data_IF_504323347563
#
_entry.id   IF_504323347563
#
_cell.length_a   1.000
_cell.length_b   1.000
_cell.length_c   1.000
_cell.angle_alpha   90.00
_cell.angle_beta   90.00
_cell.angle_gamma   90.00
#
_symmetry.space_group_name_H-M   'P 1'
#
loop_
_entity.id
_entity.type
_entity.pdbx_description
1 polymer ?
#
# COMPACT_ATOMS: atom_id res chain seq x y z
N UNK A 1 7.43 79.54 11.44
CA UNK A 1 6.36 78.23 11.83
C UNK A 1 7.30 77.17 11.34
N UNK A 2 6.72 76.32 11.10
CA UNK A 2 7.49 75.02 11.36
C UNK A 2 8.26 74.25 10.76
N UNK A 3 9.12 73.18 11.03
CA UNK A 3 9.83 71.61 10.76
C UNK A 3 8.49 70.52 11.04
N UNK A 4 8.03 70.02 9.97
CA UNK A 4 9.14 68.59 9.57
C UNK A 4 9.15 68.12 8.16
N UNK A 5 10.76 67.72 8.01
CA UNK A 5 10.92 65.89 7.98
C UNK A 5 10.44 65.41 6.62
N UNK A 6 10.40 63.75 6.06
CA UNK A 6 11.26 63.68 5.01
C UNK A 6 10.34 62.51 4.34
N UNK A 7 11.02 62.17 3.53
CA UNK A 7 10.70 60.95 2.08
C UNK A 7 9.34 60.20 1.60
N UNK A 8 9.29 59.35 0.67
CA UNK A 8 9.83 58.72 -0.20
C UNK A 8 8.91 58.76 -1.73
N UNK A 9 9.76 58.07 -2.55
CA UNK A 9 8.65 57.52 -4.00
C UNK A 9 7.60 56.65 -3.70
N UNK A 10 6.35 57.31 -4.20
CA UNK A 10 5.48 55.63 -4.60
C UNK A 10 5.32 56.08 -5.70
N UNK A 11 5.64 54.52 -6.32
CA UNK A 11 4.74 53.01 -5.81
C UNK A 11 5.21 52.15 -6.67
N UNK A 12 5.76 50.97 -5.61
CA UNK A 12 6.32 49.14 -6.19
C UNK A 12 5.37 48.90 -6.91
N UNK A 13 5.38 48.45 -8.50
CA UNK A 13 4.24 47.65 -8.76
C UNK A 13 4.79 46.22 -7.77
N UNK A 14 3.28 45.88 -7.27
CA UNK A 14 3.64 44.72 -6.42
C UNK A 14 2.12 44.21 -7.08
N UNK A 15 2.31 43.62 -8.46
CA UNK A 15 2.01 42.14 -9.01
C UNK A 15 1.93 41.26 -7.86
N UNK A 16 0.56 40.84 -7.37
CA UNK A 16 0.81 39.45 -6.54
C UNK A 16 1.53 37.90 -7.71
N UNK A 17 2.14 37.71 -6.79
CA UNK A 17 2.86 36.36 -7.57
C UNK A 17 1.23 35.08 -7.68
N UNK A 18 0.90 34.87 -8.55
CA UNK A 18 -0.05 33.60 -8.81
C UNK A 18 0.37 32.28 -7.75
N UNK A 19 0.23 32.33 -7.20
CA UNK A 19 0.51 31.06 -6.29
C UNK A 19 0.18 30.04 -6.94
N UNK A 20 1.26 28.61 -7.24
CA UNK A 20 1.07 27.94 -8.26
C UNK A 20 -0.39 26.59 -8.01
N UNK A 21 -1.03 26.61 -8.91
CA UNK A 21 -2.42 25.80 -8.26
C UNK A 21 -1.88 24.57 -7.84
N UNK A 22 -2.42 24.63 -6.58
CA UNK A 22 -2.12 23.04 -5.73
C UNK A 22 -2.26 21.94 -6.62
N UNK A 23 -0.97 21.11 -6.96
CA UNK A 23 -1.15 19.69 -7.34
C UNK A 23 -2.84 18.87 -7.43
N UNK A 24 -3.61 18.43 -7.87
CA UNK A 24 -4.62 17.56 -7.57
C UNK A 24 -4.68 16.46 -6.27
N UNK A 25 -5.57 16.19 -5.44
CA UNK A 25 -5.29 15.37 -4.64
C UNK A 25 -5.34 14.43 -5.67
N UNK A 26 -4.51 13.21 -4.92
CA UNK A 26 -3.83 11.80 -6.02
C UNK A 26 -5.31 10.98 -5.47
N UNK A 27 -5.89 10.72 -6.61
CA UNK A 27 -7.19 9.90 -6.49
C UNK A 27 -6.78 8.79 -5.49
N UNK A 28 -7.41 8.49 -4.91
CA UNK A 28 -7.24 7.56 -4.08
C UNK A 28 -7.67 6.00 -4.66
N UNK A 29 -6.49 4.70 -4.60
CA UNK A 29 -6.71 3.97 -5.25
C UNK A 29 -7.50 2.87 -4.89
N UNK A 30 -8.41 3.23 -5.10
CA UNK A 30 -9.98 1.87 -4.68
C UNK A 30 -10.47 1.98 -5.86
N UNK A 31 -10.39 2.36 -6.81
CA UNK A 31 -10.82 1.90 -8.34
C UNK A 31 -10.80 0.59 -9.24
N UNK A 32 -9.30 0.64 -8.60
CA UNK A 32 -9.06 -1.06 -9.31
C UNK A 32 -9.70 -2.32 -8.92
N UNK A 33 -10.29 -2.01 -7.32
CA UNK A 33 -10.55 -3.53 -6.95
C UNK A 33 -12.69 -3.83 -7.10
N UNK A 34 -13.13 -2.70 -7.40
CA UNK A 34 -14.04 -2.69 -7.91
C UNK A 34 -14.60 -3.04 -9.35
N UNK A 35 -14.13 -2.68 -10.00
CA UNK A 35 -13.96 -2.57 -11.39
C UNK A 35 -13.67 -3.96 -12.05
N UNK A 36 -12.34 -4.61 -11.38
CA UNK A 36 -12.06 -6.05 -11.99
C UNK A 36 -12.88 -7.07 -10.91
N UNK A 37 -13.82 -6.26 -9.49
CA UNK A 37 -14.65 -7.33 -9.41
C UNK A 37 -15.69 -7.46 -9.90
N UNK A 38 -16.24 -6.26 -10.67
CA UNK A 38 -17.51 -6.73 -11.81
C UNK A 38 -17.18 -7.06 -13.13
N UNK A 39 -15.78 -7.16 -13.65
CA UNK A 39 -15.22 -7.84 -14.53
C UNK A 39 -15.04 -9.17 -14.29
N UNK A 40 -14.93 -9.48 -13.15
CA UNK A 40 -15.10 -11.28 -12.64
C UNK A 40 -16.26 -12.08 -12.61
N UNK A 41 -16.86 -10.87 -11.91
CA UNK A 41 -18.80 -11.39 -11.43
C UNK A 41 -19.21 -11.60 -13.35
N UNK A 42 -18.65 -10.54 -13.86
CA UNK A 42 -19.47 -10.78 -15.55
C UNK A 42 -18.86 -11.85 -16.15
N UNK A 43 -17.41 -12.19 -16.17
CA UNK A 43 -16.84 -13.48 -16.90
C UNK A 43 -17.64 -15.16 -16.34
N UNK A 44 -17.61 -15.31 -14.66
CA UNK A 44 -18.35 -15.99 -13.87
C UNK A 44 -19.67 -16.43 -14.75
N UNK A 45 -20.51 -15.20 -14.46
CA UNK A 45 -22.44 -15.35 -14.72
C UNK A 45 -22.29 -16.16 -16.49
N UNK A 46 -21.13 -15.45 -17.04
CA UNK A 46 -21.01 -16.01 -18.51
C UNK A 46 -20.75 -17.22 -18.60
N UNK A 47 -19.41 -17.56 -18.31
CA UNK A 47 -18.96 -19.18 -17.92
C UNK A 47 -20.29 -19.79 -17.46
N UNK A 48 -21.09 -19.74 -16.48
CA UNK A 48 -22.58 -20.24 -15.93
C UNK A 48 -23.25 -20.58 -16.71
N UNK A 49 -23.29 -19.61 -17.73
CA UNK A 49 -24.41 -19.97 -18.93
C UNK A 49 -23.97 -20.82 -20.12
N UNK A 50 -22.51 -20.89 -20.16
CA UNK A 50 -22.05 -21.69 -20.74
C UNK A 50 -21.74 -23.14 -20.73
N UNK A 51 -21.93 -23.50 -19.45
CA UNK A 51 -22.08 -24.55 -19.40
C UNK A 51 -23.32 -25.36 -18.71
N UNK A 52 -23.90 -24.85 -19.12
CA UNK A 52 -25.47 -25.32 -19.14
C UNK A 52 -25.44 -26.36 -20.33
N UNK A 53 -26.31 -27.43 -19.77
CA UNK A 53 -26.16 -28.77 -20.68
C UNK A 53 -27.30 -28.71 -22.35
N UNK A 54 -27.75 -27.40 -22.53
CA UNK A 54 -28.47 -27.04 -23.38
C UNK A 54 -27.49 -26.20 -24.66
N UNK A 55 -26.42 -25.62 -23.92
CA UNK A 55 -25.44 -24.52 -24.76
C UNK A 55 -24.21 -25.16 -24.76
N UNK A 56 -23.43 -25.99 -24.02
CA UNK A 56 -22.34 -26.28 -24.05
C UNK A 56 -22.38 -27.69 -25.42
N UNK A 57 -23.19 -28.29 -25.62
CA UNK A 57 -23.01 -29.12 -27.36
C UNK A 57 -22.92 -27.75 -28.81
N UNK A 58 -23.24 -26.94 -28.40
CA UNK A 58 -23.39 -26.10 -29.64
C UNK A 58 -22.25 -25.37 -29.20
N UNK A 59 -21.75 -24.83 -28.25
CA UNK A 59 -20.38 -23.86 -28.02
C UNK A 59 -19.40 -24.82 -28.22
N UNK A 60 -19.44 -25.89 -28.20
CA UNK A 60 -18.57 -26.91 -28.02
C UNK A 60 -17.79 -26.82 -29.61
N UNK A 61 -18.97 -26.80 -30.80
CA UNK A 61 -18.60 -26.53 -32.01
C UNK A 61 -18.14 -25.66 -32.28
N UNK A 62 -18.03 -24.63 -31.67
CA UNK A 62 -17.12 -23.52 -31.96
C UNK A 62 -15.92 -23.42 -30.71
N UNK A 63 -15.30 -24.40 -30.44
CA UNK A 63 -13.80 -24.68 -29.97
C UNK A 63 -14.10 -24.16 -28.31
N UNK A 64 -15.17 -23.49 -27.46
CA UNK A 64 -15.82 -23.19 -26.62
C UNK A 64 -15.52 -24.73 -25.44
N UNK A 65 -15.00 -25.46 -25.24
CA UNK A 65 -14.85 -26.69 -24.56
C UNK A 65 -15.07 -26.48 -23.25
N UNK A 66 -15.42 -27.94 -22.40
CA UNK A 66 -15.90 -28.07 -20.98
C UNK A 66 -14.53 -27.63 -20.24
N UNK A 67 -13.24 -27.69 -20.92
CA UNK A 67 -11.94 -27.76 -20.66
C UNK A 67 -11.32 -26.02 -20.20
N UNK A 68 -11.62 -25.54 -21.33
CA UNK A 68 -11.41 -23.79 -21.77
C UNK A 68 -12.60 -23.56 -20.45
N UNK A 69 -13.33 -23.99 -20.55
CA UNK A 69 -14.41 -23.01 -19.40
C UNK A 69 -14.34 -23.26 -18.03
N UNK A 70 -13.73 -24.91 -17.46
CA UNK A 70 -13.40 -25.22 -16.20
C UNK A 70 -11.38 -24.22 -16.11
N UNK A 71 -10.80 -24.20 -17.07
CA UNK A 71 -9.70 -23.70 -16.51
C UNK A 71 -10.32 -22.03 -16.64
N UNK A 72 -11.04 -21.16 -17.43
CA UNK A 72 -11.58 -20.02 -16.66
C UNK A 72 -12.07 -20.03 -15.50
N UNK A 73 -12.94 -20.96 -14.95
CA UNK A 73 -13.42 -20.85 -13.68
C UNK A 73 -12.56 -20.76 -12.53
N UNK A 74 -11.35 -21.63 -12.58
CA UNK A 74 -9.90 -21.86 -12.37
C UNK A 74 -9.78 -20.46 -11.85
N UNK A 75 -9.13 -20.00 -13.27
CA UNK A 75 -8.43 -18.29 -13.11
C UNK A 75 -9.28 -17.40 -12.19
N UNK A 76 -10.52 -17.37 -12.30
CA UNK A 76 -11.11 -16.43 -11.84
C UNK A 76 -11.23 -16.73 -10.38
N UNK A 77 -11.22 -17.73 -9.85
CA UNK A 77 -10.80 -18.34 -8.72
C UNK A 77 -10.11 -17.76 -7.83
N UNK A 78 -8.74 -17.66 -8.51
CA UNK A 78 -7.60 -17.38 -8.54
C UNK A 78 -6.96 -15.51 -8.60
N UNK A 79 -7.99 -14.93 -9.58
CA UNK A 79 -7.63 -13.65 -9.53
C UNK A 79 -8.49 -13.59 -8.55
N UNK A 80 -9.77 -13.22 -7.61
CA UNK A 80 -10.17 -13.23 -6.80
C UNK A 80 -9.47 -13.19 -5.75
N UNK A 81 -8.79 -14.51 -5.40
CA UNK A 81 -7.54 -14.56 -4.01
C UNK A 81 -6.55 -13.29 -4.21
N UNK A 82 -6.25 -13.19 -5.49
CA UNK A 82 -4.67 -12.14 -5.98
C UNK A 82 -5.79 -11.08 -5.24
N UNK A 83 -6.70 -10.38 -5.83
CA UNK A 83 -7.30 -9.43 -5.04
C UNK A 83 -7.64 -9.33 -3.46
N UNK A 84 -7.97 -10.34 -3.67
CA UNK A 84 -8.10 -10.52 -1.49
C UNK A 84 -6.57 -10.25 -0.96
N UNK A 85 -5.36 -10.97 -1.48
CA UNK A 85 -4.56 -10.74 -0.94
C UNK A 85 -3.63 -9.51 -1.07
N UNK A 86 -3.78 -8.69 -2.01
CA UNK A 86 -3.47 -7.54 -2.82
C UNK A 86 -4.56 -6.30 -1.13
N UNK A 87 -5.16 -6.77 -0.83
CA UNK A 87 -6.42 -5.70 -0.01
C UNK A 87 -5.69 -6.31 1.34
N UNK A 88 -5.44 -7.12 2.12
CA UNK A 88 -4.99 -7.97 3.34
C UNK A 88 -3.60 -7.51 3.32
N UNK A 89 -2.77 -7.07 2.34
CA UNK A 89 -1.29 -6.80 2.68
C UNK A 89 -1.33 -5.57 2.56
N UNK A 90 -2.43 -4.59 1.91
CA UNK A 90 -2.08 -2.94 2.08
C UNK A 90 -2.73 -2.78 3.45
N UNK A 91 -3.59 -3.41 3.80
CA UNK A 91 -4.21 -3.84 5.77
C UNK A 91 -3.37 -3.83 6.40
N UNK A 92 -2.29 -4.62 6.06
CA UNK A 92 -1.53 -5.08 7.10
C UNK A 92 -0.28 -4.31 7.19
N UNK A 93 0.37 -3.41 6.11
CA UNK A 93 0.23 -2.43 5.94
C UNK A 93 1.06 -0.90 6.77
N UNK A 94 -0.95 -0.91 6.46
CA UNK A 94 -1.37 0.11 7.68
C UNK A 94 -1.08 0.00 9.23
N UNK A 95 -1.19 -1.50 9.58
CA UNK A 95 -0.66 -2.10 10.80
C UNK A 95 0.69 -1.73 11.08
N UNK A 96 1.17 -2.04 10.33
CA UNK A 96 3.14 -2.19 10.83
C UNK A 96 3.36 -1.11 10.82
N UNK A 97 2.61 0.42 9.65
CA UNK A 97 3.35 1.57 10.12
C UNK A 97 2.46 2.26 11.51
N UNK A 98 1.78 1.81 11.85
CA UNK A 98 1.79 1.97 13.68
C UNK A 98 2.20 1.55 14.41
N UNK A 99 2.76 0.22 14.12
CA UNK A 99 3.64 -0.81 14.90
C UNK A 99 5.14 0.34 14.70
N UNK A 100 5.55 1.06 13.71
CA UNK A 100 6.88 1.69 13.38
C UNK A 100 6.31 2.66 14.42
N UNK A 101 5.23 3.04 14.11
CA UNK A 101 5.35 4.99 15.30
C UNK A 101 5.61 4.24 16.90
N UNK A 102 4.97 3.30 17.41
CA UNK A 102 4.30 2.67 18.23
C UNK A 102 6.16 2.38 19.06
N UNK A 103 7.12 1.52 18.10
CA UNK A 103 8.46 1.24 18.10
C UNK A 103 9.13 2.13 18.39
N UNK A 104 9.33 3.47 17.53
CA UNK A 104 9.95 4.46 17.56
C UNK A 104 10.12 5.18 18.90
N UNK A 105 8.45 5.23 19.45
CA UNK A 105 8.05 6.52 20.88
C UNK A 105 8.81 5.23 21.94
N UNK A 106 9.00 4.09 21.86
CA UNK A 106 9.33 2.62 22.74
C UNK A 106 11.22 3.29 22.71
N UNK A 107 11.61 3.19 21.40
CA UNK A 107 12.91 3.45 21.46
C UNK A 107 13.58 4.65 22.10
N UNK A 108 12.67 5.86 21.51
CA UNK A 108 13.00 7.16 21.86
C UNK A 108 13.28 7.16 23.38
N UNK A 109 11.56 6.78 24.19
CA UNK A 109 12.08 6.95 25.66
C UNK A 109 12.91 6.39 26.58
N UNK A 110 13.19 4.69 25.88
CA UNK A 110 14.15 3.94 26.60
C UNK A 110 15.79 5.25 26.37
N UNK A 111 16.35 5.58 25.31
CA UNK A 111 17.21 6.19 24.57
C UNK A 111 17.42 7.93 25.81
N UNK A 112 16.13 8.22 25.84
CA UNK A 112 16.05 9.55 26.71
C UNK A 112 16.28 9.19 28.24
N UNK A 113 15.34 8.00 28.61
CA UNK A 113 16.39 7.45 30.34
C UNK A 113 17.40 7.28 29.94
N UNK A 114 18.52 6.96 29.42
CA UNK A 114 19.74 7.06 28.78
C UNK A 114 20.53 8.36 29.54
N UNK A 115 19.57 9.03 28.33
CA UNK A 115 20.30 10.57 28.63
C UNK A 115 19.85 11.44 30.35
N UNK A 116 19.07 10.69 30.65
CA UNK A 116 18.78 11.33 31.67
C UNK A 116 19.69 10.60 33.11
N UNK A 117 19.81 9.24 32.73
CA UNK A 117 20.87 8.84 33.62
C UNK A 117 22.38 9.48 33.45
N UNK A 118 22.90 9.54 32.43
CA UNK A 118 24.09 10.12 32.21
C UNK A 118 24.00 11.59 32.28
N UNK A 119 22.96 12.73 32.80
CA UNK A 119 22.88 14.08 33.03
C UNK A 119 23.35 13.84 34.98
N UNK A 120 22.48 12.61 35.26
CA UNK A 120 22.43 12.27 36.73
C UNK A 120 23.69 11.94 37.05
N UNK A 121 24.65 10.89 36.24
CA UNK A 121 25.88 10.86 36.88
C UNK A 121 26.84 11.90 36.23
N UNK A 122 26.45 12.52 35.39
CA UNK A 122 27.70 13.63 34.90
C UNK A 122 27.32 14.95 36.04
N UNK A 123 26.28 15.61 36.90
CA UNK A 123 26.03 16.41 37.84
C UNK A 123 26.14 15.80 39.11
N UNK A 124 26.58 14.48 39.40
CA UNK A 124 27.55 13.78 40.57
C UNK A 124 28.78 13.36 40.77
N UNK A 125 29.53 13.58 39.27
CA UNK A 125 31.01 13.28 39.41
C UNK A 125 31.38 14.84 38.38
N UNK A 126 30.98 15.60 37.72
CA UNK A 126 31.46 16.51 37.03
C UNK A 126 31.75 16.09 35.79
N UNK A 127 31.84 15.20 35.71
CA UNK A 127 31.92 14.33 34.30
C UNK A 127 31.27 14.84 33.11
N UNK A 128 31.40 16.08 32.29
CA UNK A 128 31.14 16.29 31.64
C UNK A 128 31.13 16.06 29.90
N UNK A 129 31.80 14.48 29.55
CA UNK A 129 32.16 13.57 28.63
C UNK A 129 30.59 13.09 28.56
N UNK A 130 29.92 12.36 29.33
CA UNK A 130 28.80 11.76 29.38
C UNK A 130 28.12 12.68 29.04
N UNK A 131 27.60 14.56 28.67
CA UNK A 131 26.56 14.75 28.28
C UNK A 131 26.94 15.07 26.57
N UNK A 132 28.10 14.59 26.64
CA UNK A 132 28.31 14.45 24.89
C UNK A 132 28.44 13.11 24.66
N UNK A 133 28.81 12.37 25.06
CA UNK A 133 28.73 10.85 24.71
C UNK A 133 26.98 9.96 24.29
N UNK A 134 26.22 10.64 25.36
CA UNK A 134 24.70 10.34 25.47
C UNK A 134 23.82 11.67 24.93
N UNK A 135 24.26 12.78 23.83
CA UNK A 135 23.88 13.25 23.31
C UNK A 135 23.01 14.36 24.03
N UNK A 136 22.86 14.59 25.32
CA UNK A 136 21.52 15.37 26.17
C UNK A 136 22.09 16.65 26.02
N UNK A 137 20.43 16.60 25.81
CA UNK A 137 20.09 18.16 25.92
C UNK A 137 19.94 18.25 23.93
N UNK A 138 20.37 17.07 22.97
CA UNK A 138 19.90 16.75 21.69
C UNK A 138 18.96 16.45 20.62
N UNK A 139 18.17 16.45 19.85
CA UNK A 139 17.08 16.18 19.26
C UNK A 139 18.22 14.61 18.69
N UNK A 140 17.30 13.71 18.75
CA UNK A 140 18.00 12.47 18.20
C UNK A 140 17.97 11.68 17.57
N UNK A 141 16.37 12.27 17.06
CA UNK A 141 15.39 11.04 16.17
C UNK A 141 14.52 11.82 15.28
N UNK A 142 15.00 12.90 14.60
CA UNK A 142 14.95 13.35 13.54
C UNK A 142 14.61 12.87 12.41
N UNK A 143 15.51 11.84 12.21
CA UNK A 143 15.23 10.61 10.91
C UNK A 143 15.26 9.24 11.44
N UNK A 144 15.10 8.66 10.93
CA UNK A 144 15.28 6.98 11.31
C UNK A 144 16.69 6.66 11.25
N UNK A 145 17.72 6.67 10.03
CA UNK A 145 19.15 6.88 9.91
C UNK A 145 19.58 7.32 11.46
N UNK A 146 19.37 8.43 12.34
CA UNK A 146 19.83 9.46 13.60
C UNK A 146 19.35 8.31 14.38
N UNK A 147 18.18 8.26 14.43
CA UNK A 147 17.45 7.51 15.85
C UNK A 147 18.66 6.02 15.58
N UNK A 148 18.88 5.59 14.51
CA UNK A 148 18.99 3.83 14.71
C UNK A 148 20.70 4.25 15.03
N UNK A 149 21.18 4.93 14.89
CA UNK A 149 22.95 5.73 14.74
C UNK A 149 23.04 5.77 16.17
N UNK A 150 22.37 6.45 16.36
CA UNK A 150 22.55 7.01 18.27
C UNK A 150 22.81 5.81 19.18
N UNK A 151 21.53 5.16 18.48
CA UNK A 151 21.11 4.22 19.56
C UNK A 151 22.48 3.32 19.90
N UNK A 152 22.78 2.80 18.76
CA UNK A 152 24.10 1.91 18.33
C UNK A 152 25.45 2.71 18.93
N UNK A 153 25.25 3.91 19.23
CA UNK A 153 26.44 4.56 19.67
C UNK A 153 26.00 4.41 21.08
N UNK A 154 24.91 4.81 21.77
CA UNK A 154 24.64 4.29 23.04
C UNK A 154 25.28 3.23 23.57
N UNK A 155 24.59 2.29 22.86
CA UNK A 155 24.32 0.66 23.37
C UNK A 155 26.10 0.81 23.60
N UNK A 156 26.74 0.79 22.31
CA UNK A 156 28.15 0.63 22.33
C UNK A 156 29.31 1.87 23.45
N UNK A 157 28.85 2.46 24.18
CA UNK A 157 29.17 3.14 24.97
C UNK A 157 28.57 2.74 26.28
N UNK A 158 27.67 2.08 26.59
CA UNK A 158 26.53 1.83 28.18
C UNK A 158 27.82 0.57 29.06
N UNK A 159 28.16 -0.25 28.27
CA UNK A 159 28.71 -0.94 29.23
C UNK A 159 30.00 -0.77 30.15
N UNK A 160 30.73 0.47 29.07
CA UNK A 160 31.74 1.31 30.27
C UNK A 160 31.37 2.33 31.01
N UNK A 161 30.06 2.60 31.02
CA UNK A 161 29.53 4.05 31.63
C UNK A 161 28.89 3.72 32.62
N UNK A 162 28.56 2.78 33.04
CA UNK A 162 27.82 2.30 34.68
C UNK A 162 26.89 3.50 34.72
N UNK A 163 26.20 3.55 34.15
CA UNK A 163 24.76 4.51 34.11
C UNK A 163 24.18 4.31 35.54
N UNK A 164 23.59 4.69 36.22
CA UNK A 164 22.67 4.74 37.38
C UNK A 164 21.47 4.47 36.81
N UNK A 165 20.89 2.89 37.23
CA UNK A 165 19.66 2.57 36.56
C UNK A 165 19.84 2.07 35.41
N UNK A 166 20.73 1.86 34.56
CA UNK A 166 20.93 0.77 33.42
C UNK A 166 21.90 0.06 33.65
N UNK A 167 21.02 -1.15 34.01
CA UNK A 167 21.68 -2.50 34.62
C UNK A 167 21.55 -3.16 32.83
N UNK A 168 21.74 -4.61 32.98
CA UNK A 168 22.19 -5.05 31.98
C UNK A 168 21.17 -5.78 31.09
N UNK A 169 19.70 -5.45 31.92
CA UNK A 169 18.46 -5.83 31.12
C UNK A 169 18.17 -4.57 30.96
N UNK A 170 18.28 -3.20 31.37
CA UNK A 170 18.21 -2.35 30.63
C UNK A 170 18.57 -2.23 29.13
N UNK A 171 19.66 -2.72 29.21
CA UNK A 171 20.95 -2.82 27.97
C UNK A 171 20.63 -3.91 26.83
N UNK A 172 19.83 -4.75 27.32
CA UNK A 172 19.04 -5.69 26.43
C UNK A 172 17.79 -5.23 26.08
N UNK A 173 17.27 -4.33 26.76
CA UNK A 173 15.99 -3.66 26.53
C UNK A 173 15.93 -2.99 25.57
N UNK A 174 17.09 -2.30 25.56
CA UNK A 174 16.78 -1.09 24.02
C UNK A 174 17.90 -1.62 22.81
N UNK A 175 18.42 -3.24 23.21
CA UNK A 175 19.20 -4.11 22.18
C UNK A 175 18.11 -4.31 20.96
N UNK A 176 17.14 -4.93 22.23
CA UNK A 176 15.70 -5.50 21.51
C UNK A 176 14.84 -4.41 21.15
N UNK A 177 14.27 -3.28 21.42
CA UNK A 177 13.56 -2.45 20.99
C UNK A 177 14.57 -1.68 19.58
N UNK A 178 15.58 -1.56 19.49
CA UNK A 178 16.10 -1.33 18.38
C UNK A 178 16.32 -1.96 16.84
N UNK A 179 16.36 -3.52 17.37
CA UNK A 179 16.28 -4.75 16.65
C UNK A 179 14.52 -4.60 15.77
N UNK A 180 14.07 -4.93 17.17
CA UNK A 180 12.53 -4.58 16.96
C UNK A 180 11.80 -3.29 15.56
N UNK A 181 12.89 -2.05 15.90
CA UNK A 181 12.20 -0.79 15.14
C UNK A 181 13.23 -1.39 13.68
N UNK A 182 14.28 -1.54 13.65
CA UNK A 182 14.86 -2.16 12.60
C UNK A 182 13.68 -3.16 11.74
N UNK A 183 13.55 -4.02 12.47
CA UNK A 183 12.85 -5.29 11.54
C UNK A 183 11.70 -4.71 11.12
N UNK A 184 11.13 -3.56 11.74
CA UNK A 184 9.29 -3.19 11.16
C UNK A 184 9.64 -2.43 9.37
N UNK A 185 10.73 -2.34 9.09
CA UNK A 185 11.19 -1.60 8.14
C UNK A 185 11.27 -2.64 6.92
N UNK A 186 11.69 -3.71 7.36
CA UNK A 186 11.61 -4.52 6.26
C UNK A 186 10.64 -5.73 6.30
N UNK A 187 9.53 -5.34 7.16
CA UNK A 187 8.33 -5.83 7.09
C UNK A 187 7.28 -5.09 6.25
N UNK A 188 7.33 -3.79 6.28
CA UNK A 188 6.73 -2.84 5.58
C UNK A 188 7.03 -2.68 4.11
N UNK A 189 8.42 -2.37 3.67
CA UNK A 189 9.09 -2.83 2.55
C UNK A 189 8.58 -4.53 1.73
N UNK A 190 8.41 -5.84 2.89
CA UNK A 190 8.09 -6.58 2.16
C UNK A 190 6.52 -6.60 1.72
N UNK A 191 5.71 -6.05 2.78
CA UNK A 191 4.02 -5.76 2.38
C UNK A 191 3.63 -4.97 1.53
N UNK A 192 4.78 -4.12 0.92
CA UNK A 192 4.68 -2.81 0.10
C UNK A 192 5.13 -4.44 -1.22
N UNK A 193 6.15 -4.44 -1.14
CA UNK A 193 6.42 -5.67 -2.42
C UNK A 193 5.55 -6.26 -2.83
N UNK A 194 5.15 -7.30 -2.04
CA UNK A 194 3.95 -8.10 -2.46
C UNK A 194 2.65 -7.55 -2.91
N UNK A 195 1.91 -6.35 -2.19
CA UNK A 195 0.68 -5.82 -2.26
C UNK A 195 1.01 -5.19 -4.15
N UNK A 196 2.60 -5.31 -4.55
CA UNK A 196 2.33 -4.59 -6.09
C UNK A 196 1.98 -5.62 -6.45
N UNK A 197 3.31 -6.75 -6.56
CA UNK A 197 3.06 -7.20 -7.14
C UNK A 197 1.92 -8.63 -7.32
N UNK A 198 1.12 -8.42 -6.51
CA UNK A 198 -0.53 -9.00 -6.51
C UNK A 198 -1.26 -8.03 -7.01
N UNK A 199 -1.41 -7.21 -7.21
CA UNK A 199 -1.74 -6.04 -8.17
C UNK A 199 -1.75 -5.96 -9.38
N UNK A 200 -0.20 -6.38 -9.67
CA UNK A 200 0.19 -6.67 -11.41
C UNK A 200 -0.52 -7.76 -11.81
N UNK A 201 0.11 -8.63 -11.28
CA UNK A 201 -0.60 -10.27 -11.41
C UNK A 201 -2.64 -10.25 -11.79
N UNK A 202 -3.14 -9.75 -11.03
CA UNK A 202 -4.46 -9.39 -11.05
C UNK A 202 -4.88 -8.46 -12.26
N UNK A 203 -4.18 -7.58 -12.61
CA UNK A 203 -4.25 -6.82 -13.35
C UNK A 203 -3.92 -7.51 -15.36
N UNK A 204 -3.19 -8.26 -14.94
CA UNK A 204 -2.96 -9.28 -16.19
C UNK A 204 -4.04 -10.55 -15.96
N UNK A 205 -4.43 -11.26 -14.82
CA UNK A 205 -5.14 -11.98 -14.83
C UNK A 205 -6.73 -11.75 -15.42
N UNK A 206 -7.29 -10.36 -15.23
CA UNK A 206 -8.28 -9.73 -15.47
C UNK A 206 -8.39 -9.41 -17.07
N UNK A 207 -6.81 -9.28 -17.48
CA UNK A 207 -7.45 -9.06 -18.82
C UNK A 207 -7.42 -9.85 -19.69
N UNK A 208 -6.71 -11.15 -19.46
CA UNK A 208 -6.78 -12.41 -19.59
C UNK A 208 -8.48 -12.78 -19.94
N UNK A 209 -8.82 -12.85 -19.03
CA UNK A 209 -10.39 -13.47 -18.21
C UNK A 209 -11.02 -12.43 -19.46
N UNK A 210 -11.33 -11.14 -19.67
CA UNK A 210 -11.88 -10.23 -20.25
C UNK A 210 -12.01 -10.77 -21.78
N UNK A 211 -10.83 -11.37 -21.94
CA UNK A 211 -10.56 -11.78 -23.45
C UNK A 211 -11.44 -12.89 -23.63
N UNK A 212 -11.15 -14.11 -22.55
CA UNK A 212 -11.59 -15.50 -22.88
C UNK A 212 -12.94 -14.78 -22.87
N UNK A 213 -13.45 -14.01 -21.81
CA UNK A 213 -15.12 -14.06 -21.76
C UNK A 213 -15.86 -13.58 -23.03
N UNK A 214 -14.95 -12.60 -23.57
CA UNK A 214 -15.25 -12.34 -25.00
C UNK A 214 -15.20 -13.13 -26.34
N UNK A 215 -14.13 -14.35 -25.85
CA UNK A 215 -14.43 -15.16 -27.22
C UNK A 215 -16.13 -16.20 -26.54
N UNK A 216 -16.47 -16.44 -25.56
CA UNK A 216 -17.46 -17.13 -25.10
C UNK A 216 -18.28 -16.39 -25.68
N UNK A 217 -18.54 -15.03 -25.55
CA UNK A 217 -19.53 -14.01 -26.21
C UNK A 217 -19.64 -14.07 -27.39
N UNK A 218 -18.49 -14.26 -28.37
CA UNK A 218 -18.51 -14.43 -29.73
C UNK A 218 -18.82 -15.83 -30.49
N UNK A 219 -18.60 -16.36 -29.76
CA UNK A 219 -18.94 -17.88 -29.77
C UNK A 219 -20.98 -17.69 -30.00
N UNK A 220 -21.79 -17.40 -28.89
CA UNK A 220 -23.05 -17.41 -28.54
C UNK A 220 -23.34 -16.26 -29.59
N UNK A 221 -23.23 -15.40 -29.78
CA UNK A 221 -23.07 -14.39 -30.51
C UNK A 221 -23.41 -14.76 -31.86
N UNK A 222 -22.49 -15.84 -32.83
CA UNK A 222 -22.50 -16.70 -33.62
C UNK A 222 -23.66 -17.89 -34.17
N UNK A 223 -23.28 -18.25 -32.86
CA UNK A 223 -24.50 -19.60 -32.42
C UNK A 223 -26.19 -18.90 -32.01
N UNK A 224 -26.43 -17.95 -31.92
CA UNK A 224 -27.68 -17.21 -31.18
C UNK A 224 -27.61 -16.56 -32.35
N UNK A 225 -27.61 -16.18 -33.44
CA UNK A 225 -28.19 -14.58 -33.96
C UNK A 225 -29.22 -14.05 -33.31
N UNK A 226 -28.87 -12.18 -33.26
CA UNK A 226 -29.43 -11.28 -33.09
C UNK A 226 -30.77 -11.71 -34.19
N UNK A 227 -30.76 -11.68 -35.64
CA UNK A 227 -31.74 -11.87 -36.52
C UNK A 227 -33.22 -12.48 -36.09
N UNK A 228 -32.74 -13.48 -35.24
CA UNK A 228 -33.81 -14.67 -34.35
C UNK A 228 -34.32 -13.77 -33.16
N UNK A 229 -35.49 -13.30 -32.97
CA UNK A 229 -36.29 -13.29 -31.59
C UNK A 229 -36.06 -13.82 -30.84
N UNK A 230 -36.23 -14.99 -30.78
CA UNK A 230 -36.52 -15.83 -30.06
C UNK A 230 -34.95 -15.99 -29.04
N UNK A 231 -34.19 -15.82 -29.74
CA UNK A 231 -32.55 -16.48 -29.34
C UNK A 231 -32.46 -14.87 -28.12
N UNK A 232 -33.88 -14.00 -27.93
CA UNK A 232 -33.72 -12.89 -26.75
C UNK A 232 -33.27 -13.23 -25.35
N UNK A 233 -33.67 -14.40 -24.76
CA UNK A 233 -33.19 -14.51 -23.79
C UNK A 233 -32.43 -15.21 -23.70
N UNK A 234 -31.64 -16.13 -24.83
CA UNK A 234 -30.37 -16.76 -24.46
C UNK A 234 -29.39 -15.74 -24.72
N UNK A 235 -29.12 -14.75 -25.47
CA UNK A 235 -28.57 -13.73 -25.63
C UNK A 235 -28.49 -12.93 -24.25
N UNK A 236 -29.61 -12.97 -23.48
CA UNK A 236 -29.37 -12.04 -22.40
C UNK A 236 -28.41 -12.70 -21.42
N UNK A 237 -28.60 -13.83 -21.65
CA UNK A 237 -27.66 -15.36 -20.42
C UNK A 237 -26.18 -14.63 -20.65
N UNK A 238 -25.61 -14.09 -21.59
CA UNK A 238 -24.27 -14.79 -22.41
C UNK A 238 -24.18 -12.69 -22.64
N UNK A 239 -24.99 -12.02 -21.78
CA UNK A 239 -24.71 -10.25 -21.95
C UNK A 239 -24.59 -10.06 -23.38
N UNK A 240 -24.73 -10.27 -24.07
CA UNK A 240 -25.16 -10.07 -25.68
C UNK A 240 -26.40 -9.20 -25.82
N UNK A 241 -26.08 -7.80 -26.77
CA UNK A 241 -27.53 -7.38 -26.91
C UNK A 241 -28.10 -7.82 -27.78
N UNK A 242 -29.87 -7.83 -27.54
CA UNK A 242 -30.88 -8.99 -28.15
C UNK A 242 -31.33 -8.12 -29.26
N UNK A 243 -31.16 -7.35 -30.10
CA UNK A 243 -31.12 -6.72 -31.38
C UNK A 243 -29.95 -6.33 -32.11
N UNK A 244 -28.89 -6.35 -31.59
CA UNK A 244 -27.59 -5.69 -32.73
C UNK A 244 -26.38 -7.42 -32.59
N UNK A 245 -25.52 -7.78 -33.31
CA UNK A 245 -24.53 -8.50 -33.58
C UNK A 245 -23.67 -7.80 -32.53
N UNK A 246 -22.65 -8.65 -31.58
CA UNK A 246 -21.49 -8.25 -30.26
C UNK A 246 -20.56 -6.90 -31.84
N UNK A 247 -20.42 -6.12 -31.18
CA UNK A 247 -18.88 -5.36 -31.90
C UNK A 247 -18.23 -6.04 -31.69
#
# INVERSE_FOLDING_TARGET
MPDPSPTPPASGDTTPASTPPTPPPRRNRSAINREHLDTLQQAEEIVNAALKAAYAPPLAKRDITAAFLTTLQTDIGTARTLAGGAVQKSTAKVGVTKSETDLKTALVALLQGVQKAAKQKSTRTGDKTLLKTYAVGQKFYSNRAVLEQTATNFLSSLPAAALPGIDPDAIANIQQALADYKQVQTDQTGAQSGATTDRANLDTAVADIARRRREIQLAADAEWPHTNKVNAGIRAEFKLPPGKALK
#
